data_IF_390167600036
#
_entry.id   IF_390167600036
#
_cell.length_a   1.000
_cell.length_b   1.000
_cell.length_c   1.000
_cell.angle_alpha   90.00
_cell.angle_beta   90.00
_cell.angle_gamma   90.00
#
_symmetry.space_group_name_H-M   'P 1'
#
loop_
_entity.id
_entity.type
_entity.pdbx_description
1 polymer ?
#
# COMPACT_ATOMS: atom_id res chain seq x y z
N UNK A 1 -7.79 -41.84 -26.49
CA UNK A 1 -7.70 -40.54 -26.28
C UNK A 1 -6.81 -40.36 -24.61
N UNK A 2 -5.79 -39.97 -25.11
CA UNK A 2 -4.86 -39.56 -24.51
C UNK A 2 -5.61 -38.33 -23.81
N UNK A 3 -5.35 -38.32 -22.15
CA UNK A 3 -5.62 -36.80 -21.27
C UNK A 3 -4.94 -35.92 -21.50
N UNK A 4 -5.73 -34.26 -22.00
CA UNK A 4 -4.97 -33.25 -21.89
C UNK A 4 -4.46 -32.90 -20.79
N UNK A 5 -3.41 -33.26 -20.15
CA UNK A 5 -2.82 -32.35 -18.82
C UNK A 5 -2.95 -31.12 -18.33
N UNK A 6 -3.61 -30.57 -18.23
CA UNK A 6 -3.91 -28.94 -18.07
C UNK A 6 -2.73 -28.35 -17.45
N UNK A 7 -1.77 -27.72 -17.82
CA UNK A 7 0.03 -26.77 -17.26
C UNK A 7 -1.01 -26.31 -16.42
N UNK A 8 -1.05 -26.61 -15.18
CA UNK A 8 -1.69 -25.81 -13.64
C UNK A 8 -0.82 -25.06 -13.73
N UNK A 9 -0.80 -23.36 -14.15
CA UNK A 9 0.25 -22.34 -13.62
C UNK A 9 -0.05 -21.72 -12.11
N UNK A 10 1.55 -22.06 -11.45
CA UNK A 10 1.18 -21.64 -10.03
C UNK A 10 0.80 -19.77 -10.06
N UNK A 11 -0.21 -19.42 -9.14
CA UNK A 11 -0.58 -17.96 -8.86
C UNK A 11 0.42 -16.85 -8.91
N UNK A 12 0.72 -15.73 -9.10
CA UNK A 12 0.90 -14.94 -9.72
C UNK A 12 0.18 -13.25 -8.87
N UNK A 13 1.01 -12.38 -8.78
CA UNK A 13 0.50 -10.86 -8.63
C UNK A 13 0.35 -10.65 -9.82
N UNK A 14 -0.08 -9.43 -10.22
CA UNK A 14 0.03 -8.51 -11.45
C UNK A 14 -0.27 -6.95 -11.37
N UNK A 15 0.33 -6.14 -12.28
CA UNK A 15 0.21 -4.49 -12.12
C UNK A 15 -0.54 -4.26 -13.28
N UNK A 16 -1.25 -3.70 -13.44
CA UNK A 16 -2.06 -2.59 -14.24
C UNK A 16 -1.49 -2.57 -15.89
N UNK A 17 -1.76 -3.03 -16.50
CA UNK A 17 -1.32 -3.31 -17.92
C UNK A 17 -1.00 -2.21 -18.11
N UNK A 18 -2.29 -0.76 -18.41
CA UNK A 18 -1.99 0.45 -18.78
C UNK A 18 -1.86 1.30 -17.94
N UNK A 19 -1.09 0.52 -16.81
CA UNK A 19 -0.63 1.81 -15.52
C UNK A 19 0.95 1.47 -15.64
N UNK A 20 1.23 2.54 -16.84
CA UNK A 20 2.59 2.87 -16.58
C UNK A 20 2.48 3.57 -15.43
N UNK A 21 4.10 3.24 -14.50
CA UNK A 21 5.60 3.53 -15.16
C UNK A 21 6.76 2.83 -13.62
N UNK A 22 7.50 2.32 -13.84
CA UNK A 22 8.73 2.07 -13.17
C UNK A 22 8.99 2.24 -11.59
N UNK A 23 9.83 1.20 -10.81
CA UNK A 23 10.83 0.92 -10.52
C UNK A 23 11.19 -0.74 -9.78
N UNK A 24 11.79 -1.41 -9.92
CA UNK A 24 13.16 -1.99 -11.11
C UNK A 24 12.50 -1.17 -11.93
N UNK A 25 13.12 0.11 -12.30
CA UNK A 25 13.26 0.78 -13.44
C UNK A 25 12.88 0.47 -14.34
N UNK A 26 11.69 0.47 -15.00
CA UNK A 26 11.49 -0.71 -16.53
C UNK A 26 10.41 -0.40 -16.96
N UNK A 27 10.60 -0.03 -18.23
CA UNK A 27 9.99 -0.83 -19.61
C UNK A 27 10.53 -0.35 -21.13
N UNK A 28 10.96 -1.32 -22.00
CA UNK A 28 11.28 -0.82 -22.94
C UNK A 28 10.38 -0.37 -24.29
N UNK A 29 8.92 -0.27 -23.74
CA UNK A 29 7.85 0.02 -24.80
C UNK A 29 7.87 1.34 -25.07
N UNK A 30 8.40 2.07 -25.82
CA UNK A 30 8.47 3.72 -26.65
C UNK A 30 7.54 5.06 -26.73
N UNK A 31 6.41 4.44 -25.71
CA UNK A 31 5.46 5.16 -25.13
C UNK A 31 6.05 5.81 -23.81
N UNK A 32 6.74 5.16 -22.99
CA UNK A 32 7.32 5.58 -21.85
C UNK A 32 8.42 6.08 -21.56
N UNK A 33 8.65 7.37 -21.13
CA UNK A 33 9.37 8.52 -21.41
C UNK A 33 10.15 8.60 -20.06
N UNK A 34 9.50 8.13 -18.63
CA UNK A 34 9.33 8.50 -17.59
C UNK A 34 9.58 7.71 -16.18
N UNK A 35 9.81 7.51 -15.39
CA UNK A 35 9.51 6.90 -14.19
C UNK A 35 8.98 7.69 -12.83
N UNK A 36 7.92 7.09 -12.45
CA UNK A 36 6.84 7.75 -11.42
C UNK A 36 7.11 7.72 -9.94
N UNK A 37 7.10 8.74 -9.19
CA UNK A 37 6.98 8.75 -8.00
C UNK A 37 6.06 9.61 -7.08
N UNK A 38 5.67 8.58 -6.30
CA UNK A 38 4.85 9.94 -5.46
C UNK A 38 5.49 11.10 -4.80
N UNK A 39 5.31 12.35 -4.92
CA UNK A 39 5.91 13.94 -4.62
C UNK A 39 6.72 13.13 -3.09
N UNK A 40 7.88 13.49 -2.86
CA UNK A 40 8.35 13.00 -1.75
C UNK A 40 7.49 14.20 -0.57
N UNK A 41 7.38 13.57 0.38
CA UNK A 41 6.76 14.45 1.85
C UNK A 41 4.98 14.30 2.10
N UNK A 42 4.44 13.97 0.70
CA UNK A 42 3.44 13.55 1.13
C UNK A 42 2.56 12.70 1.36
N UNK A 43 1.19 13.07 2.22
CA UNK A 43 0.30 11.80 2.38
C UNK A 43 -0.35 10.87 1.22
N UNK A 44 -0.84 9.79 1.42
CA UNK A 44 -1.20 9.31 -0.03
C UNK A 44 -2.15 8.45 0.72
N UNK A 45 -3.81 9.41 0.79
CA UNK A 45 -4.85 8.48 1.56
C UNK A 45 -5.61 7.48 0.85
N UNK A 46 -5.56 6.63 1.68
CA UNK A 46 -6.62 5.01 0.61
C UNK A 46 -7.98 5.19 1.45
N UNK A 47 -8.55 4.05 1.40
CA UNK A 47 -9.98 3.18 1.64
C UNK A 47 -10.09 1.94 1.32
N UNK A 48 -11.66 1.45 1.75
CA UNK A 48 -11.42 0.39 1.81
C UNK A 48 -12.85 -0.16 0.99
N UNK A 49 -13.07 -0.06 0.07
CA UNK A 49 -14.67 -0.72 0.29
C UNK A 49 -15.32 -1.80 0.01
N UNK A 50 -15.91 -1.55 1.73
CA UNK A 50 -16.14 -2.78 2.31
C UNK A 50 -17.48 -3.47 1.59
N UNK A 51 -17.93 -2.71 0.50
CA UNK A 51 -19.00 -3.12 -0.34
C UNK A 51 -18.89 -4.25 -1.61
N UNK A 52 -17.80 -4.09 -1.90
CA UNK A 52 -17.20 -5.30 -2.62
C UNK A 52 -16.85 -6.80 -2.13
N UNK A 53 -16.72 -7.02 -0.55
CA UNK A 53 -16.04 -7.65 0.05
C UNK A 53 -17.33 -8.42 0.63
N UNK A 54 -18.59 -7.93 -0.24
CA UNK A 54 -19.90 -8.49 0.57
C UNK A 54 -20.43 -9.78 -0.22
N UNK A 55 -19.27 -10.39 -1.23
CA UNK A 55 -19.66 -11.10 -1.80
C UNK A 55 -18.74 -12.66 -1.50
N UNK A 56 -17.93 -12.00 -0.65
CA UNK A 56 -17.31 -13.30 0.16
C UNK A 56 -17.53 -13.54 1.87
N UNK A 57 -17.04 -14.18 2.59
CA UNK A 57 -17.53 -14.29 4.46
C UNK A 57 -17.16 -12.81 4.84
N UNK A 58 -17.44 -12.69 5.81
CA UNK A 58 -17.53 -11.51 6.57
C UNK A 58 -16.05 -11.23 7.87
N UNK A 59 -15.85 -13.22 7.56
CA UNK A 59 -14.40 -13.14 8.24
C UNK A 59 -13.21 -12.79 7.36
N UNK A 60 -13.27 -13.06 6.50
CA UNK A 60 -12.28 -13.26 4.90
C UNK A 60 -12.55 -11.47 4.75
N UNK A 61 -13.15 -10.91 4.82
CA UNK A 61 -13.61 -9.40 4.30
C UNK A 61 -12.56 -8.77 5.34
N UNK A 62 -12.90 -9.58 6.75
CA UNK A 62 -12.27 -8.44 7.96
C UNK A 62 -11.13 -8.68 7.92
N UNK A 63 -10.14 -10.16 7.79
CA UNK A 63 -8.89 -10.56 7.83
C UNK A 63 -7.76 -9.73 6.72
N UNK A 64 -8.93 -9.49 5.46
CA UNK A 64 -8.05 -8.52 4.48
C UNK A 64 -8.34 -7.30 4.47
N UNK A 65 -9.33 -6.22 5.35
CA UNK A 65 -8.91 -5.04 5.87
C UNK A 65 -7.79 -5.32 6.90
N UNK A 66 -7.76 -5.69 7.74
CA UNK A 66 -6.72 -6.06 8.52
C UNK A 66 -5.51 -6.09 8.54
N UNK A 67 -5.09 -6.68 7.67
CA UNK A 67 -3.88 -7.38 7.31
C UNK A 67 -3.66 -6.52 6.25
N UNK A 68 -4.27 -5.96 5.49
CA UNK A 68 -3.62 -4.62 4.36
C UNK A 68 -3.42 -3.51 5.62
N UNK A 69 -4.16 -3.13 6.14
CA UNK A 69 -3.82 -1.83 7.42
C UNK A 69 -2.31 -2.50 7.96
N UNK A 70 -2.03 -3.58 8.50
CA UNK A 70 -0.89 -4.06 8.83
C UNK A 70 0.11 -4.35 7.88
N UNK A 71 -0.10 -4.22 6.40
CA UNK A 71 1.10 -4.29 5.26
C UNK A 71 1.08 -2.25 5.36
N UNK A 72 0.23 -1.54 5.40
CA UNK A 72 0.48 0.20 5.32
C UNK A 72 1.60 0.46 6.19
N UNK A 73 1.13 -0.12 7.70
CA UNK A 73 1.61 0.06 8.92
C UNK A 73 3.01 -0.21 8.90
N UNK A 74 3.76 -1.30 8.14
CA UNK A 74 4.82 -1.42 7.87
C UNK A 74 6.06 -0.93 6.82
N UNK A 75 5.23 -0.15 6.36
CA UNK A 75 5.84 0.74 4.72
C UNK A 75 5.63 2.40 5.54
N UNK A 76 4.56 2.71 6.04
CA UNK A 76 4.88 3.91 7.46
C UNK A 76 5.75 4.00 8.81
N UNK A 77 5.95 2.99 9.22
CA UNK A 77 7.61 2.56 9.78
C UNK A 77 8.31 2.96 9.49
N UNK A 78 8.31 1.90 8.39
CA UNK A 78 9.95 2.11 7.51
C UNK A 78 10.12 3.85 6.79
N UNK A 79 9.15 5.03 7.03
CA UNK A 79 9.37 6.29 6.85
C UNK A 79 10.68 6.24 5.83
N UNK A 80 9.90 5.99 4.43
CA UNK A 80 10.42 5.74 2.98
C UNK A 80 10.90 6.53 2.45
N UNK A 81 9.55 8.27 2.42
CA UNK A 81 9.86 9.30 2.11
C UNK A 81 8.11 9.89 2.08
N UNK A 82 7.43 9.27 1.98
CA UNK A 82 5.92 9.47 1.67
C UNK A 82 5.07 8.60 3.06
N UNK A 83 3.60 9.03 3.10
CA UNK A 83 2.83 8.40 4.29
C UNK A 83 1.48 7.77 3.76
N UNK A 84 0.97 6.62 3.85
CA UNK A 84 -0.26 6.19 3.59
C UNK A 84 -0.80 6.28 5.27
N UNK A 85 -2.30 7.20 4.97
CA UNK A 85 -3.43 7.76 6.05
C UNK A 85 -4.76 7.10 5.55
N UNK A 86 -5.45 6.56 6.29
CA UNK A 86 -6.79 5.92 6.07
C UNK A 86 -7.92 7.45 6.27
N UNK A 87 -9.05 7.15 5.32
CA UNK A 87 -10.11 7.45 5.10
C UNK A 87 -11.24 6.77 4.90
N UNK A 88 -12.42 7.10 5.80
CA UNK A 88 -13.38 6.17 5.15
C UNK A 88 -14.45 6.48 3.86
N UNK A 89 -14.11 7.54 2.96
CA UNK A 89 -14.65 7.82 2.18
C UNK A 89 -13.75 7.74 0.81
N UNK A 90 -14.33 7.21 -0.12
CA UNK A 90 -13.43 6.82 -1.56
C UNK A 90 -13.21 8.35 -2.48
N UNK A 91 -14.37 9.15 -1.63
CA UNK A 91 -13.46 10.68 -2.51
C UNK A 91 -12.79 11.31 -2.08
N UNK A 92 -12.17 10.89 -0.80
CA UNK A 92 -10.97 11.32 -0.10
C UNK A 92 -9.88 10.95 -0.45
N UNK A 93 -9.67 9.33 -1.11
CA UNK A 93 -8.95 8.47 -1.30
C UNK A 93 -8.41 8.73 -2.80
N UNK A 94 -7.26 8.77 -2.85
CA UNK A 94 -6.40 8.08 -4.28
C UNK A 94 -6.42 6.96 -4.50
N UNK A 95 -6.42 6.01 -3.95
CA UNK A 95 -6.87 4.83 -4.08
C UNK A 95 -7.55 3.84 -3.46
N UNK A 96 -8.07 2.77 -3.65
CA UNK A 96 -9.07 1.97 -2.72
C UNK A 96 -8.90 0.40 -2.74
N UNK A 97 -8.61 -0.34 -1.56
CA UNK A 97 -8.34 -1.96 -1.88
C UNK A 97 -10.03 -2.17 -2.39
N UNK A 98 -10.13 -3.31 -3.16
CA UNK A 98 -11.42 -4.24 -3.71
C UNK A 98 -11.27 -5.46 -3.89
N UNK A 99 -12.28 -6.13 -3.24
CA UNK A 99 -12.57 -7.36 -3.38
C UNK A 99 -12.58 -7.73 -5.15
N UNK A 100 -11.98 -7.86 -5.44
CA UNK A 100 -11.77 -8.23 -7.31
C UNK A 100 -12.56 -9.24 -7.90
N UNK A 101 -13.22 -10.07 -7.20
CA UNK A 101 -13.79 -11.40 -7.54
C UNK A 101 -13.04 -12.73 -7.71
N UNK A 102 -13.24 -13.47 -8.83
CA UNK A 102 -12.63 -14.75 -9.37
C UNK A 102 -11.74 -14.50 -10.45
N UNK A 103 -10.43 -14.19 -10.35
CA UNK A 103 -9.21 -14.21 -11.40
C UNK A 103 -8.52 -15.50 -11.41
N UNK A 104 -8.34 -16.39 -12.17
CA UNK A 104 -8.04 -17.62 -12.50
C UNK A 104 -6.26 -17.24 -12.15
N UNK A 105 -5.85 -17.92 -11.37
CA UNK A 105 -4.13 -17.97 -10.44
C UNK A 105 -3.38 -16.39 -10.78
N UNK A 106 -4.57 -15.28 -9.79
CA UNK A 106 -3.90 -14.48 -9.58
C UNK A 106 -4.44 -14.28 -8.03
N UNK A 107 -3.40 -13.44 -7.29
CA UNK A 107 -3.68 -12.68 -6.33
C UNK A 107 -4.31 -11.84 -5.89
N UNK A 108 -3.70 -10.84 -6.00
CA UNK A 108 -3.80 -9.33 -6.50
C UNK A 108 -3.55 -8.73 -7.89
N UNK A 109 -4.03 -7.40 -7.96
CA UNK A 109 -3.26 -6.60 -8.67
C UNK A 109 -3.39 -5.46 -8.52
N UNK A 110 -2.51 -4.11 -8.86
CA UNK A 110 -2.15 -3.09 -8.25
C UNK A 110 -1.78 -2.04 -9.60
N UNK A 111 -1.88 -0.99 -8.98
CA UNK A 111 -0.74 0.33 -10.23
C UNK A 111 0.33 1.09 -9.88
N UNK A 112 0.80 2.21 -10.62
CA UNK A 112 1.38 2.54 -10.26
C UNK A 112 1.58 4.25 -10.14
N UNK A 113 2.40 4.76 -9.41
CA UNK A 113 2.20 6.62 -9.05
C UNK A 113 1.56 7.00 -10.40
N UNK A 114 0.73 7.94 -10.07
CA UNK A 114 -0.10 8.13 -11.35
C UNK A 114 -0.92 9.21 -10.91
N UNK A 115 -1.24 10.64 -11.73
CA UNK A 115 -2.24 11.82 -11.71
C UNK A 115 -3.91 11.30 -11.98
N UNK A 116 -4.04 9.84 -11.64
CA UNK A 116 -5.19 9.17 -11.43
C UNK A 116 -5.93 10.05 -10.29
N UNK A 117 -7.24 10.72 -10.45
CA UNK A 117 -7.80 11.07 -8.97
C UNK A 117 -8.73 9.73 -8.06
N UNK A 118 -8.71 8.80 -8.43
CA UNK A 118 -8.63 7.19 -7.95
C UNK A 118 -8.28 6.11 -9.19
N UNK A 119 -7.11 5.57 -8.08
CA UNK A 119 -6.47 4.42 -8.37
C UNK A 119 -7.14 3.06 -7.66
N UNK A 120 -7.17 1.74 -8.38
CA UNK A 120 -8.00 0.62 -7.57
C UNK A 120 -6.60 -0.92 -6.88
N UNK A 121 -6.83 -1.04 -6.12
CA UNK A 121 -5.88 -2.71 -5.63
C UNK A 121 -7.22 -3.25 -5.27
N UNK A 122 -6.94 -4.25 -6.70
CA UNK A 122 -7.78 -5.74 -6.47
C UNK A 122 -7.35 -6.66 -5.48
N UNK A 123 -7.79 -7.49 -4.71
CA UNK A 123 -7.69 -8.74 -4.17
C UNK A 123 -8.74 -9.96 -4.89
N UNK A 124 -8.28 -10.74 -4.97
CA UNK A 124 -9.26 -11.86 -5.96
C UNK A 124 -9.43 -13.11 -4.85
N UNK A 125 -10.43 -13.96 -5.14
CA UNK A 125 -10.58 -15.14 -4.72
C UNK A 125 -9.28 -15.93 -4.14
N UNK A 126 -8.28 -16.57 -4.91
CA UNK A 126 -7.56 -16.81 -5.05
C UNK A 126 -6.11 -16.55 -3.74
N UNK A 127 -6.35 -15.25 -3.31
CA UNK A 127 -5.31 -14.92 -2.22
C UNK A 127 -6.09 -15.18 -1.22
N UNK A 128 -7.55 -15.51 -1.02
CA UNK A 128 -8.25 -15.46 0.31
C UNK A 128 -8.69 -17.11 0.31
N UNK A 129 -8.23 -18.03 -0.61
CA UNK A 129 -8.51 -19.05 0.47
C UNK A 129 -7.62 -19.64 1.17
N UNK A 130 -7.97 -20.97 1.74
CA UNK A 130 -7.34 -21.41 3.13
C UNK A 130 -5.51 -21.88 2.93
N UNK A 131 -5.65 -22.59 1.89
CA UNK A 131 -4.10 -22.36 1.07
C UNK A 131 -3.13 -21.28 1.29
N UNK A 132 -3.91 -20.09 0.55
CA UNK A 132 -2.95 -18.92 0.64
C UNK A 132 -3.24 -17.39 1.71
N UNK A 133 -4.37 -17.60 2.17
CA UNK A 133 -4.81 -16.81 3.04
C UNK A 133 -3.65 -16.25 4.00
N UNK A 134 -2.61 -17.29 4.71
CA UNK A 134 -1.52 -17.16 5.51
C UNK A 134 -0.68 -15.94 4.70
N UNK A 135 -0.40 -16.20 3.13
CA UNK A 135 0.78 -15.17 2.75
C UNK A 135 0.09 -13.47 1.96
N UNK A 136 -1.42 -13.35 2.55
CA UNK A 136 -2.06 -12.06 2.42
C UNK A 136 -1.21 -11.18 2.41
N UNK A 137 -0.10 -11.08 4.10
CA UNK A 137 0.25 -9.83 4.60
C UNK A 137 1.44 -9.55 3.30
N UNK A 138 2.16 -10.54 2.67
CA UNK A 138 2.97 -10.46 1.88
C UNK A 138 2.70 -9.93 0.22
N UNK A 139 1.59 -10.55 0.42
CA UNK A 139 1.13 -9.75 -1.23
C UNK A 139 0.51 -8.89 -0.76
N UNK A 140 -0.01 -8.11 0.34
CA UNK A 140 -0.24 -6.64 0.70
C UNK A 140 0.76 -5.73 0.64
N UNK A 141 1.75 -6.17 0.84
CA UNK A 141 3.44 -5.77 0.88
C UNK A 141 3.97 -5.35 -1.01
N UNK A 142 3.64 -6.56 -1.33
CA UNK A 142 4.20 -6.42 -2.68
C UNK A 142 3.69 -5.62 -3.58
N UNK A 143 1.63 -5.91 -3.39
CA UNK A 143 1.05 -4.35 -3.53
C UNK A 143 1.44 -2.95 -3.61
N UNK A 144 1.40 -2.86 -2.25
CA UNK A 144 2.02 -1.44 -1.79
C UNK A 144 3.24 -1.17 -2.71
N UNK A 145 3.83 -1.98 -2.43
CA UNK A 145 5.51 -1.75 -3.69
C UNK A 145 4.88 -1.24 -4.70
N UNK A 146 3.99 -1.66 -5.53
CA UNK A 146 3.89 -1.12 -7.00
C UNK A 146 3.38 0.05 -6.75
N UNK A 147 2.30 0.16 -5.54
CA UNK A 147 1.88 1.79 -5.40
C UNK A 147 3.00 2.93 -4.65
N UNK A 148 3.74 2.26 -4.11
CA UNK A 148 5.29 3.24 -3.82
C UNK A 148 5.77 3.36 -5.17
N UNK A 149 5.89 2.92 -6.29
CA UNK A 149 6.53 2.52 -7.66
C UNK A 149 7.64 1.56 -7.45
N UNK A 150 7.49 0.34 -6.75
CA UNK A 150 7.90 -0.77 -6.82
C UNK A 150 7.77 -1.65 -8.09
N UNK A 151 8.18 -2.17 -8.35
CA UNK A 151 8.47 -3.53 -9.62
C UNK A 151 9.22 -5.08 -9.68
N UNK A 152 9.06 -5.89 -10.32
CA UNK A 152 9.14 -7.32 -10.11
C UNK A 152 11.09 -7.77 -10.14
N UNK A 153 11.78 -7.91 -9.98
CA UNK A 153 13.19 -7.80 -9.40
C UNK A 153 13.39 -8.47 -11.09
N UNK A 154 12.65 -9.82 -11.56
CA UNK A 154 13.17 -10.29 -12.73
C UNK A 154 12.31 -8.83 -13.94
N UNK A 155 11.89 -7.85 -14.03
CA UNK A 155 11.65 -6.70 -14.77
C UNK A 155 12.23 -6.63 -16.49
N UNK A 156 13.69 -6.66 -15.98
CA UNK A 156 14.77 -7.03 -17.02
C UNK A 156 14.21 -8.05 -17.80
N UNK A 157 14.34 -9.25 -17.19
CA UNK A 157 14.35 -10.62 -17.98
C UNK A 157 13.88 -10.80 -18.66
N UNK A 158 12.36 -10.82 -17.92
CA UNK A 158 10.66 -11.42 -18.48
C UNK A 158 10.09 -10.30 -18.96
N UNK A 159 9.55 -9.34 -18.29
CA UNK A 159 8.82 -8.56 -18.54
C UNK A 159 9.47 -7.43 -19.62
N UNK A 160 10.86 -7.25 -19.84
CA UNK A 160 11.48 -6.85 -20.65
C UNK A 160 11.72 -5.09 -19.95
N UNK A 161 12.91 -4.39 -20.27
CA UNK A 161 13.25 -3.19 -20.29
C UNK A 161 13.87 -2.55 -18.56
N UNK A 162 14.28 -3.25 -17.84
CA UNK A 162 14.68 -2.57 -16.78
C UNK A 162 15.99 -1.89 -16.93
N UNK A 163 15.87 -0.91 -16.08
CA UNK A 163 17.32 -0.17 -15.56
C UNK A 163 17.86 -0.48 -13.90
N UNK A 164 19.19 -0.82 -14.08
CA UNK A 164 20.01 -0.58 -12.68
C UNK A 164 20.42 0.26 -12.14
N UNK A 165 20.56 0.26 -10.88
CA UNK A 165 20.65 1.94 -10.30
C UNK A 165 22.14 2.06 -9.98
N UNK A 166 23.07 2.81 -10.49
CA UNK A 166 24.80 2.41 -10.19
C UNK A 166 25.28 2.33 -9.01
N UNK A 167 26.10 1.31 -8.88
CA UNK A 167 26.65 -0.01 -8.07
C UNK A 167 26.41 -1.02 -7.79
N UNK A 168 24.98 -1.61 -8.42
CA UNK A 168 24.58 -2.55 -8.08
C UNK A 168 24.91 -3.94 -9.01
N UNK A 169 26.44 -3.76 -9.63
CA UNK A 169 27.05 -4.87 -10.10
C UNK A 169 27.09 -5.93 -9.22
N UNK A 170 26.65 -7.10 -9.96
CA UNK A 170 26.71 -8.46 -9.07
C UNK A 170 25.44 -8.80 -8.74
N UNK A 171 24.18 -8.01 -8.88
CA UNK A 171 22.96 -8.66 -8.37
C UNK A 171 22.05 -9.35 -10.03
N UNK A 172 22.87 -10.55 -10.84
CA UNK A 172 22.63 -10.93 -11.78
C UNK A 172 22.14 -12.26 -10.99
N UNK A 173 22.05 -12.56 -9.86
CA UNK A 173 21.28 -13.78 -9.62
C UNK A 173 22.12 -14.52 -9.52
N UNK A 174 23.60 -14.98 -9.23
CA UNK A 174 24.45 -15.82 -8.61
C UNK A 174 23.73 -16.39 -7.03
N UNK A 175 22.81 -17.12 -7.53
CA UNK A 175 22.33 -17.91 -5.76
C UNK A 175 22.87 -19.13 -5.29
N UNK A 176 23.64 -18.43 -4.39
CA UNK A 176 24.47 -19.22 -3.55
C UNK A 176 23.50 -20.40 -2.80
N UNK A 177 23.76 -21.39 -2.68
CA UNK A 177 23.41 -22.93 -2.39
C UNK A 177 23.07 -22.71 -0.97
N UNK A 178 22.35 -21.85 0.25
CA UNK A 178 21.25 -21.74 1.27
C UNK A 178 20.16 -21.21 0.80
N UNK A 179 18.96 -21.61 1.64
CA UNK A 179 17.54 -21.12 1.84
C UNK A 179 17.40 -19.57 2.60
N UNK A 180 18.16 -18.39 2.31
CA UNK A 180 17.89 -17.45 3.06
C UNK A 180 16.53 -17.26 2.67
N UNK A 181 15.37 -16.53 3.84
CA UNK A 181 14.40 -16.01 3.26
C UNK A 181 14.43 -14.77 2.03
N UNK A 182 13.58 -14.74 1.32
CA UNK A 182 13.05 -13.68 0.51
C UNK A 182 14.17 -12.36 0.05
N UNK A 183 14.72 -11.75 -0.80
CA UNK A 183 15.07 -10.16 -0.34
C UNK A 183 14.54 -9.49 -0.83
N UNK A 184 13.15 -9.73 -1.26
CA UNK A 184 12.60 -8.87 -1.37
C UNK A 184 11.06 -9.47 -1.57
N UNK A 185 9.87 -8.57 -1.40
CA UNK A 185 8.65 -8.30 -1.64
C UNK A 185 8.40 -8.26 -3.15
N UNK A 186 9.23 -7.99 -4.16
CA UNK A 186 8.87 -7.92 -5.61
C UNK A 186 9.75 -9.25 -6.03
N UNK A 187 10.32 -10.17 -5.22
CA UNK A 187 10.61 -11.52 -5.94
C UNK A 187 9.57 -12.40 -5.80
N UNK A 188 9.27 -13.19 -6.85
CA UNK A 188 8.34 -13.83 -7.04
C UNK A 188 8.88 -15.70 -6.46
N UNK A 189 9.92 -16.10 -7.09
CA UNK A 189 10.27 -17.04 -7.01
C UNK A 189 11.77 -17.52 -6.15
N UNK A 190 11.97 -18.06 -5.20
CA UNK A 190 13.61 -18.66 -4.27
C UNK A 190 13.24 -20.01 -5.17
N UNK A 191 14.21 -19.52 -6.62
CA UNK A 191 14.89 -20.34 -7.52
C UNK A 191 15.81 -21.40 -7.06
N UNK A 192 15.97 -22.31 -6.32
CA UNK A 192 16.89 -23.06 -6.38
C UNK A 192 17.45 -23.41 -7.74
N UNK A 193 18.54 -23.98 -8.20
CA UNK A 193 18.96 -23.75 -9.41
C UNK A 193 19.03 -25.54 -9.49
N UNK A 194 18.82 -26.53 -8.56
CA UNK A 194 18.45 -27.79 -9.01
C UNK A 194 17.17 -28.24 -9.65
N UNK A 195 16.58 -27.23 -10.02
CA UNK A 195 15.17 -26.98 -10.61
C UNK A 195 15.50 -27.41 -12.17
N UNK A 196 16.46 -28.30 -12.99
CA UNK A 196 16.75 -28.67 -14.18
C UNK A 196 16.36 -29.76 -14.60
N UNK A 197 15.21 -30.70 -13.49
CA UNK A 197 14.59 -31.95 -14.07
C UNK A 197 13.07 -31.37 -13.88
N UNK A 198 12.15 -32.46 -14.68
CA UNK A 198 10.99 -32.15 -14.88
C UNK A 198 9.72 -31.76 -13.62
N UNK A 199 9.08 -30.70 -13.78
CA UNK A 199 8.20 -30.35 -12.55
C UNK A 199 7.35 -31.69 -12.20
N UNK A 200 7.24 -32.82 -11.20
CA UNK A 200 6.53 -33.46 -10.19
C UNK A 200 5.33 -33.24 -10.55
N UNK A 201 4.55 -33.97 -10.96
CA UNK A 201 3.17 -33.45 -10.89
C UNK A 201 2.72 -33.72 -9.62
N UNK A 202 1.69 -32.75 -9.02
CA UNK A 202 1.51 -32.53 -7.72
C UNK A 202 2.80 -32.23 -6.34
N UNK A 203 3.89 -32.24 -6.52
CA UNK A 203 4.78 -31.22 -5.51
C UNK A 203 4.89 -29.99 -5.97
N UNK A 204 4.17 -28.99 -5.02
CA UNK A 204 4.25 -27.28 -5.23
C UNK A 204 5.78 -27.31 -4.71
N UNK A 205 6.26 -26.03 -5.12
CA UNK A 205 7.80 -25.85 -4.95
C UNK A 205 7.33 -25.08 -3.20
N UNK A 206 8.56 -25.51 -2.43
CA UNK A 206 8.17 -24.83 -1.19
C UNK A 206 8.23 -23.64 -0.89
N UNK A 207 7.13 -23.05 -0.84
CA UNK A 207 6.85 -21.65 -0.40
C UNK A 207 6.74 -21.48 1.01
N UNK A 208 7.82 -22.13 2.07
CA UNK A 208 7.80 -22.55 3.60
C UNK A 208 8.37 -21.86 4.37
N UNK A 209 9.42 -20.76 3.72
CA UNK A 209 10.86 -20.20 4.47
C UNK A 209 10.90 -18.85 3.92
N UNK A 210 9.52 -17.95 4.22
CA UNK A 210 8.84 -16.78 3.83
C UNK A 210 8.53 -16.16 5.53
N UNK A 211 9.33 -15.37 6.07
CA UNK A 211 9.62 -15.05 7.48
C UNK A 211 8.28 -13.66 7.12
N UNK A 212 7.20 -14.34 8.80
CA UNK A 212 6.31 -13.82 9.63
C UNK A 212 5.85 -12.30 8.68
N UNK A 213 5.25 -12.39 7.65
CA UNK A 213 4.25 -11.29 6.79
C UNK A 213 5.59 -10.15 7.12
N UNK A 214 6.53 -10.37 7.23
CA UNK A 214 7.70 -8.80 7.35
C UNK A 214 8.45 -8.60 6.12
N UNK A 215 8.14 -7.12 6.11
CA UNK A 215 8.82 -5.79 5.40
C UNK A 215 10.29 -6.05 4.36
N UNK A 216 10.89 -6.99 4.20
CA UNK A 216 12.71 -6.61 4.24
C UNK A 216 13.20 -5.78 3.93
N UNK A 217 14.43 -5.91 4.82
CA UNK A 217 15.15 -4.33 4.86
C UNK A 217 15.95 -3.93 3.40
N UNK A 218 15.94 -5.12 2.42
CA UNK A 218 16.06 -4.59 0.83
C UNK A 218 14.93 -3.23 0.29
N UNK A 219 14.17 -3.86 0.88
CA UNK A 219 13.35 -2.87 -0.46
C UNK A 219 13.03 -1.45 0.67
N UNK A 220 13.14 -1.76 1.98
CA UNK A 220 12.99 -0.18 2.69
C UNK A 220 14.29 0.29 1.85
N UNK A 221 15.23 -0.31 2.25
CA UNK A 221 16.51 1.02 2.08
C UNK A 221 16.64 0.88 0.05
N UNK A 222 16.36 0.49 -0.83
CA UNK A 222 16.29 0.84 -1.90
C UNK A 222 14.97 2.12 -2.08
N UNK A 223 13.59 1.84 -2.06
CA UNK A 223 12.59 2.65 -1.49
C UNK A 223 13.44 4.07 -0.86
N UNK A 224 13.39 3.57 -0.01
CA UNK A 224 14.37 5.23 0.45
C UNK A 224 15.21 5.40 -0.10
N UNK A 225 16.45 5.00 -0.95
CA UNK A 225 17.14 5.43 -2.27
C UNK A 225 16.33 6.19 -3.01
N UNK A 226 15.48 5.53 -3.61
CA UNK A 226 14.67 6.31 -4.32
C UNK A 226 13.72 7.54 -4.27
N UNK A 227 13.53 7.48 -3.24
CA UNK A 227 12.38 8.73 -2.54
C UNK A 227 13.66 9.37 -2.09
N UNK A 228 14.70 9.72 -1.93
CA UNK A 228 15.85 10.62 -2.09
C UNK A 228 16.04 11.52 -2.81
N UNK A 229 15.87 11.09 -4.24
CA UNK A 229 16.47 11.50 -5.16
C UNK A 229 15.72 13.15 -6.04
N UNK A 230 17.10 13.54 -6.58
CA UNK A 230 16.28 14.56 -7.18
C UNK A 230 15.08 14.61 -7.90
N UNK A 231 13.97 15.76 -7.99
CA UNK A 231 13.09 15.28 -9.26
C UNK A 231 13.97 15.84 -10.71
N UNK A 232 13.03 15.11 -11.54
CA UNK A 232 14.27 15.10 -12.90
C UNK A 232 15.24 14.29 -12.76
N UNK A 233 16.07 14.04 -11.94
CA UNK A 233 16.87 12.63 -12.19
C UNK A 233 16.76 11.86 -13.39
N UNK A 234 17.26 11.59 -14.30
CA UNK A 234 17.62 10.35 -15.10
C UNK A 234 18.17 9.50 -15.23
N UNK A 235 17.53 8.36 -15.31
CA UNK A 235 17.77 6.59 -15.41
C UNK A 235 17.86 6.17 -16.64
N UNK A 236 18.46 5.44 -17.82
CA UNK A 236 18.56 5.41 -19.11
C UNK A 236 17.82 6.25 -19.57
N UNK A 237 18.31 7.75 -19.56
CA UNK A 237 17.69 8.49 -20.76
C UNK A 237 16.17 9.09 -19.89
N UNK A 238 15.64 8.04 -18.64
CA UNK A 238 14.30 8.30 -18.40
C UNK A 238 14.48 9.56 -17.27
N UNK A 239 13.56 10.75 -16.87
CA UNK A 239 13.64 11.50 -16.03
C UNK A 239 12.86 10.60 -14.85
N UNK A 240 12.94 10.78 -13.28
CA UNK A 240 11.88 11.08 -12.46
C UNK A 240 11.02 11.42 -12.63
N UNK A 241 9.72 11.38 -12.78
CA UNK A 241 8.47 12.38 -12.48
C UNK A 241 7.67 12.45 -11.28
N UNK A 242 7.72 13.55 -10.48
CA UNK A 242 7.09 13.57 -8.74
C UNK A 242 5.46 13.78 -9.28
N UNK A 243 4.34 12.53 -9.04
CA UNK A 243 3.16 12.53 -9.19
C UNK A 243 2.45 13.41 -7.64
N UNK A 244 1.58 14.00 -7.89
CA UNK A 244 1.03 14.76 -6.46
C UNK A 244 -0.28 14.90 -7.08
N UNK A 245 -1.58 13.97 -6.81
CA UNK A 245 -3.09 13.85 -7.07
C UNK A 245 -3.69 15.26 -6.55
N UNK A 246 -4.55 15.49 -6.75
CA UNK A 246 -5.41 16.97 -6.42
C UNK A 246 -6.13 16.33 -4.80
N UNK A 247 -6.57 15.21 -4.45
CA UNK A 247 -6.89 14.84 -3.14
C UNK A 247 -5.69 14.82 -2.60
N UNK A 248 -4.45 14.23 -2.48
CA UNK A 248 -3.45 14.51 -1.60
C UNK A 248 -2.55 15.35 -1.56
N UNK A 249 -3.00 16.67 -2.38
CA UNK A 249 -2.73 18.14 -2.50
C UNK A 249 -3.89 18.79 -0.95
N UNK A 250 -5.12 18.61 -1.07
CA UNK A 250 -6.02 19.48 -0.46
C UNK A 250 -6.07 18.47 1.02
N UNK A 251 -5.33 16.92 0.59
CA UNK A 251 -5.51 16.35 2.52
C UNK A 251 -4.73 16.61 3.52
N UNK A 252 -5.72 16.78 4.65
CA UNK A 252 -5.55 17.09 5.69
C UNK A 252 -5.12 16.03 6.20
N UNK A 253 -4.43 15.03 6.89
CA UNK A 253 -4.20 13.78 8.07
C UNK A 253 -5.01 13.48 9.37
N UNK A 254 -5.32 12.47 9.36
CA UNK A 254 -5.96 11.78 10.19
C UNK A 254 -5.89 12.51 11.52
N UNK A 255 -4.66 12.72 11.60
CA UNK A 255 -3.98 13.45 13.10
C UNK A 255 -4.59 14.42 13.28
N UNK A 256 -4.71 15.37 12.30
CA UNK A 256 -4.63 16.75 12.36
C UNK A 256 -5.98 16.79 12.40
N UNK A 257 -7.15 16.48 11.53
CA UNK A 257 -8.43 16.15 11.52
C UNK A 257 -9.05 16.08 12.76
N UNK A 258 -8.67 14.82 13.26
CA UNK A 258 -8.69 15.11 14.65
C UNK A 258 -8.26 16.10 15.65
N UNK A 259 -7.20 16.40 16.06
CA UNK A 259 -7.09 17.15 16.88
C UNK A 259 -7.60 18.60 16.70
N UNK A 260 -8.17 19.12 14.94
CA UNK A 260 -9.38 19.94 15.03
C UNK A 260 -10.57 19.62 15.62
N UNK A 261 -11.19 18.32 15.27
CA UNK A 261 -12.61 18.17 15.85
C UNK A 261 -12.54 17.94 17.29
N UNK A 262 -11.49 17.63 18.18
CA UNK A 262 -11.28 17.53 19.79
C UNK A 262 -10.98 19.17 20.44
N UNK A 263 -10.46 19.87 19.61
CA UNK A 263 -10.51 21.39 19.84
C UNK A 263 -11.65 22.01 20.01
N UNK A 264 -12.43 21.78 18.65
CA UNK A 264 -14.11 22.63 18.07
C UNK A 264 -14.96 22.11 19.41
N UNK A 265 -14.68 20.97 19.18
CA UNK A 265 -15.73 20.41 20.35
C UNK A 265 -15.53 20.73 21.72
N UNK A 266 -14.31 21.19 22.20
CA UNK A 266 -13.14 21.90 23.17
C UNK A 266 -14.03 23.47 23.22
N UNK A 267 -14.14 23.98 22.27
CA UNK A 267 -14.67 25.64 22.52
C UNK A 267 -16.51 25.57 22.55
N UNK A 268 -16.99 24.47 22.03
CA UNK A 268 -18.81 24.37 21.94
C UNK A 268 -18.60 24.07 23.49
N UNK A 269 -17.82 22.81 24.15
CA UNK A 269 -18.47 22.56 25.36
C UNK A 269 -17.84 23.69 26.15
N UNK A 270 -16.80 24.69 25.90
CA UNK A 270 -17.14 26.16 26.62
C UNK A 270 -17.96 26.95 26.51
N UNK A 271 -18.71 27.43 25.93
CA UNK A 271 -19.56 27.86 25.31
C UNK A 271 -21.09 27.28 26.17
N UNK A 272 -21.56 26.52 26.08
CA UNK A 272 -22.66 25.93 26.73
C UNK A 272 -22.35 26.01 27.91
N UNK A 273 -21.17 25.54 28.27
CA UNK A 273 -20.69 26.24 30.46
C UNK A 273 -20.87 27.53 30.71
N UNK A 274 -20.34 28.41 29.31
CA UNK A 274 -20.67 29.98 29.73
C UNK A 274 -22.24 30.25 29.65
N UNK A 275 -22.51 29.89 28.74
CA UNK A 275 -23.94 30.39 28.83
C UNK A 275 -24.93 29.50 29.92
N UNK A 276 -24.70 28.22 30.19
CA UNK A 276 -25.30 27.62 31.67
C UNK A 276 -25.19 28.91 33.04
N UNK A 277 -23.69 28.97 32.95
CA UNK A 277 -23.45 29.59 33.97
C UNK A 277 -24.14 31.52 33.97
N UNK A 278 -24.19 31.83 33.14
CA UNK A 278 -24.77 32.63 32.81
C UNK A 278 -26.03 32.97 32.96
N UNK A 279 -27.03 31.82 32.37
CA UNK A 279 -28.42 31.44 32.86
C UNK A 279 -28.54 30.97 34.66
N UNK A 280 -27.50 30.78 35.16
CA UNK A 280 -27.72 30.85 36.65
C UNK A 280 -27.39 31.67 37.33
N UNK A 281 -26.79 32.94 36.62
CA UNK A 281 -26.31 34.53 37.39
C UNK A 281 -27.50 35.09 36.81
N UNK A 282 -28.38 34.50 35.63
CA UNK A 282 -29.92 35.50 35.88
C UNK A 282 -30.71 35.19 36.49
N UNK A 283 -30.64 34.27 37.00
CA UNK A 283 -32.20 33.45 37.63
C UNK A 283 -31.98 33.47 39.33
N UNK A 284 -30.40 33.87 40.02
CA UNK A 284 -29.87 33.51 41.14
C UNK A 284 -29.12 35.00 41.71
N UNK A 285 -28.66 35.52 40.58
CA UNK A 285 -27.80 37.35 40.98
C UNK A 285 -28.59 38.09 41.53
N UNK A 286 -29.69 37.69 41.83
CA UNK A 286 -30.87 38.89 42.30
C UNK A 286 -30.88 38.74 43.90
N UNK A 287 -30.26 37.62 44.24
CA UNK A 287 -31.12 37.14 46.03
C UNK A 287 -29.63 38.00 46.54
N UNK A 288 -28.77 38.81 46.10
CA UNK A 288 -27.33 39.11 46.33
C UNK A 288 -28.00 40.40 47.49
N UNK A 289 -29.08 40.02 49.03
CA UNK A 289 -28.75 40.79 49.97
C UNK A 289 -29.30 42.09 50.30
N UNK A 290 -30.36 42.74 50.17
CA UNK A 290 -30.49 44.16 50.68
C UNK A 290 -29.53 44.36 52.22
N UNK A 291 -28.94 45.19 52.25
CA UNK A 291 -28.73 45.92 53.36
C UNK A 291 -28.93 45.42 54.47
N UNK A 292 -28.53 44.85 56.12
CA UNK A 292 -29.53 45.13 56.99
C UNK A 292 -29.14 46.46 57.50
N UNK A 293 -30.31 47.37 57.57
CA UNK A 293 -29.90 48.44 57.78
C UNK A 293 -29.61 48.45 59.35
N UNK A 294 -28.67 49.07 60.15
CA UNK A 294 -28.07 49.00 61.82
C UNK A 294 -28.94 50.44 62.52
N UNK A 295 -29.53 49.96 62.92
CA UNK A 295 -30.11 50.93 64.39
C UNK A 295 -28.66 51.31 64.90
#
# INVERSE_FOLDING_TARGET
>A
MTPQTSQQTSPSCLSETDSALCIVVGNPNPCNKEIPRWKPGIYIPYTVDRSSFLAITGAQAKYAEATFKQAVKQWNESKIGVTFDFVEEENDAVFTLIYGGEHNNVFAKAFFPSNQDLNRILVYSVALRPEYIMWLEWVFLHELGHVLGLRHEFALKSEKGGVRFPGEEGADGQVGNTPTAPRSVMEYYHRSESATQHPIPGVQPNLMDYPEGKLPLKDIEETRRFYKLESGTTYENRPIVDYNPQKAQVYQPTAIRKATKDAEEGIDRQREKAERDKAWLQKHGKERRKPKDVD
#
